data_IF_343366396806
#
_entry.id   IF_343366396806
#
_cell.length_a   1.000
_cell.length_b   1.000
_cell.length_c   1.000
_cell.angle_alpha   90.00
_cell.angle_beta   90.00
_cell.angle_gamma   90.00
#
_symmetry.space_group_name_H-M   'P 1'
#
loop_
_entity.id
_entity.type
_entity.pdbx_description
1 polymer ?
#
# COMPACT_ATOMS: atom_id res chain seq x y z
N UNK A 1 6.28 -8.30 -11.89
CA UNK A 1 5.98 -7.75 -10.95
C UNK A 1 6.04 -8.78 -9.59
N UNK A 2 6.04 -7.88 -8.32
CA UNK A 2 6.18 -9.04 -7.38
C UNK A 2 5.00 -9.08 -6.51
N UNK A 3 4.20 -9.89 -6.11
CA UNK A 3 2.96 -10.20 -5.53
C UNK A 3 3.45 -10.44 -4.19
N UNK A 4 2.64 -10.40 -3.34
CA UNK A 4 3.00 -10.56 -1.84
C UNK A 4 1.48 -11.34 -1.67
N UNK A 5 1.36 -12.31 -0.95
CA UNK A 5 0.48 -12.72 -0.23
C UNK A 5 -0.07 -12.73 1.50
N UNK A 6 -0.86 -12.72 1.36
CA UNK A 6 -1.08 -12.40 3.08
C UNK A 6 -2.79 -12.48 3.74
N UNK A 7 -2.54 -13.56 4.76
CA UNK A 7 -4.26 -13.15 4.88
C UNK A 7 -4.62 -12.67 6.16
N UNK A 8 -4.92 -11.81 6.45
CA UNK A 8 -5.85 -10.68 7.51
C UNK A 8 -7.24 -11.47 7.99
N UNK A 9 -7.10 -11.58 9.82
CA UNK A 9 -8.37 -12.12 10.42
C UNK A 9 -9.51 -10.78 10.61
N UNK A 10 -10.66 -10.56 10.88
CA UNK A 10 -11.66 -9.33 11.20
C UNK A 10 -11.53 -9.68 13.01
N UNK A 11 -11.97 -9.29 13.39
CA UNK A 11 -12.59 -8.97 14.76
C UNK A 11 -13.46 -9.67 15.04
N UNK A 12 -14.41 -10.34 13.78
CA UNK A 12 -15.50 -11.69 14.00
C UNK A 12 -15.06 -12.88 13.77
N UNK A 13 -13.87 -12.83 13.45
CA UNK A 13 -12.73 -14.12 13.22
C UNK A 13 -13.41 -14.36 11.71
N UNK A 14 -13.41 -13.36 10.55
CA UNK A 14 -13.53 -13.55 9.25
C UNK A 14 -11.97 -13.37 9.11
N UNK A 15 -11.93 -13.92 8.05
CA UNK A 15 -10.13 -13.92 6.76
C UNK A 15 -10.73 -13.55 5.88
N UNK A 16 -10.06 -12.79 5.40
CA UNK A 16 -9.44 -12.32 4.01
C UNK A 16 -8.51 -12.44 4.01
N UNK A 17 -8.34 -13.49 2.45
CA UNK A 17 -6.79 -13.32 1.29
C UNK A 17 -6.21 -12.12 1.04
N UNK A 18 -5.47 -11.43 0.44
CA UNK A 18 -5.20 -10.36 0.29
C UNK A 18 -3.96 -10.70 -0.92
N UNK A 19 -3.89 -9.62 -1.41
CA UNK A 19 -2.40 -9.55 -2.12
C UNK A 19 -2.21 -8.33 -2.10
N UNK A 20 -0.55 -8.31 -2.05
CA UNK A 20 -0.07 -6.57 -1.88
C UNK A 20 0.96 -6.55 -3.19
N UNK A 21 0.63 -6.14 -4.44
CA UNK A 21 1.10 -5.56 -5.95
C UNK A 21 0.88 -4.12 -6.13
N UNK A 22 1.68 -3.53 -7.08
CA UNK A 22 1.54 -2.24 -7.55
C UNK A 22 1.22 -2.78 -8.56
N UNK A 23 0.62 -1.80 -9.57
CA UNK A 23 0.55 -2.14 -10.71
C UNK A 23 -0.32 -0.65 -11.37
N UNK A 24 -0.40 -0.03 -12.21
CA UNK A 24 -1.02 0.94 -12.44
C UNK A 24 -2.04 1.76 -12.06
N UNK A 25 -3.31 1.26 -12.08
CA UNK A 25 -4.27 1.41 -10.74
C UNK A 25 -4.09 1.92 -9.54
N UNK A 26 -3.19 0.82 -9.56
CA UNK A 26 -2.54 1.73 -7.91
C UNK A 26 -1.71 2.70 -7.68
N UNK A 27 -0.60 2.83 -8.48
CA UNK A 27 -0.07 4.21 -9.43
C UNK A 27 -1.05 5.52 -8.85
N UNK A 28 -2.46 5.28 -9.79
CA UNK A 28 -3.02 6.63 -9.58
C UNK A 28 -4.00 6.86 -8.96
N UNK A 29 -4.45 5.40 -8.38
CA UNK A 29 -5.10 5.92 -6.58
C UNK A 29 -4.46 6.36 -5.89
N UNK A 30 -3.21 6.12 -5.59
CA UNK A 30 -2.10 6.48 -4.52
C UNK A 30 -1.74 8.36 -5.47
N UNK A 31 -1.86 8.31 -6.63
CA UNK A 31 -1.49 10.33 -6.75
C UNK A 31 -2.57 10.63 -6.61
N UNK A 32 -3.91 10.16 -6.75
CA UNK A 32 -5.08 10.66 -6.84
C UNK A 32 -5.16 11.34 -5.23
N UNK A 33 -5.00 10.35 -4.10
CA UNK A 33 -5.07 10.45 -2.73
C UNK A 33 -4.37 11.13 -2.28
N UNK A 34 -3.21 10.72 -2.61
CA UNK A 34 -2.04 11.90 -2.32
C UNK A 34 -2.08 13.63 -2.73
N UNK A 35 -2.77 14.02 -3.94
CA UNK A 35 -3.19 15.26 -4.15
C UNK A 35 -4.22 15.79 -3.15
N UNK A 36 -5.35 15.08 -2.50
CA UNK A 36 -6.42 15.05 -1.56
C UNK A 36 -5.47 15.69 -0.51
N UNK A 37 -4.44 15.11 -0.42
CA UNK A 37 -3.86 15.48 1.10
C UNK A 37 -2.89 16.86 0.88
N UNK A 38 -1.98 16.68 0.02
CA UNK A 38 -1.26 17.92 -0.59
C UNK A 38 -1.44 17.71 -2.34
N UNK A 39 -1.50 19.14 -2.60
CA UNK A 39 -1.48 19.23 -3.91
C UNK A 39 -0.27 19.11 -4.66
N UNK A 40 1.27 19.36 -4.00
CA UNK A 40 2.45 19.57 -4.08
C UNK A 40 3.28 17.83 -4.53
N UNK A 41 1.94 16.57 -3.99
CA UNK A 41 2.39 15.30 -3.95
C UNK A 41 2.58 14.58 -4.95
N UNK A 42 3.03 13.82 -5.31
CA UNK A 42 3.10 12.86 -6.22
C UNK A 42 3.66 11.92 -6.28
N UNK A 43 3.62 10.40 -6.36
CA UNK A 43 3.65 9.17 -5.87
C UNK A 43 5.55 9.46 -5.81
N UNK A 44 6.13 9.85 -6.79
CA UNK A 44 7.46 9.52 -6.38
C UNK A 44 7.91 10.52 -5.57
N UNK A 45 7.63 12.07 -5.18
CA UNK A 45 7.84 12.84 -3.92
C UNK A 45 7.64 12.39 -2.75
N UNK A 46 6.64 11.85 -2.34
CA UNK A 46 6.12 10.92 -1.17
C UNK A 46 6.65 10.19 -0.58
N UNK A 47 7.85 9.28 -1.74
CA UNK A 47 8.10 8.18 -1.06
C UNK A 47 9.12 8.39 0.24
N UNK A 48 9.54 9.54 0.32
CA UNK A 48 10.57 9.83 1.41
C UNK A 48 9.68 9.74 2.62
N UNK A 49 8.59 10.21 2.58
CA UNK A 49 7.30 10.34 3.45
C UNK A 49 7.11 8.75 4.33
N UNK A 50 7.30 8.08 3.47
CA UNK A 50 6.84 6.49 4.39
C UNK A 50 7.99 6.06 4.86
N UNK A 51 9.11 6.75 4.67
CA UNK A 51 10.29 6.31 5.78
C UNK A 51 10.16 7.31 7.17
N UNK A 52 9.76 8.12 6.78
CA UNK A 52 9.61 9.44 7.99
C UNK A 52 7.96 8.69 8.77
N UNK A 53 7.32 7.69 8.55
CA UNK A 53 6.59 7.13 9.07
C UNK A 53 5.32 8.19 8.82
N UNK A 54 5.11 9.45 8.12
CA UNK A 54 3.90 9.71 8.18
C UNK A 54 3.03 9.16 7.62
N UNK A 55 1.76 8.76 8.71
CA UNK A 55 0.65 7.89 8.97
C UNK A 55 -0.10 8.14 7.64
N UNK A 56 -0.53 9.25 7.27
CA UNK A 56 -1.77 9.58 5.97
C UNK A 56 -1.01 9.00 4.86
N UNK A 57 0.52 9.63 4.82
CA UNK A 57 0.59 8.70 3.41
C UNK A 57 1.31 7.66 3.49
N UNK A 58 1.71 7.00 4.61
CA UNK A 58 1.62 5.61 4.71
C UNK A 58 0.32 4.68 4.13
N UNK A 59 -0.30 5.17 4.88
CA UNK A 59 -1.70 4.74 4.70
C UNK A 59 -2.16 4.53 3.03
N UNK A 60 -2.52 5.93 2.95
CA UNK A 60 -2.66 6.21 1.38
C UNK A 60 -1.78 5.04 0.40
N UNK A 61 -0.51 4.39 0.61
CA UNK A 61 0.48 3.90 -0.66
C UNK A 61 -0.15 2.26 -0.31
N UNK A 62 -0.18 2.03 1.17
CA UNK A 62 -0.89 0.88 1.92
C UNK A 62 -1.78 0.35 0.97
N UNK A 63 -3.26 1.01 1.30
CA UNK A 63 -4.54 0.56 1.02
C UNK A 63 -5.04 1.19 -0.48
N UNK A 64 -3.69 1.17 -1.31
CA UNK A 64 -3.70 1.45 -2.78
C UNK A 64 -2.90 0.72 -3.26
N UNK A 65 -1.93 -0.21 -2.52
CA UNK A 65 -1.48 -1.40 -3.11
C UNK A 65 -2.46 -2.76 -2.48
N UNK A 66 -2.74 -2.73 -1.11
CA UNK A 66 -3.64 -4.15 -0.95
C UNK A 66 -4.84 -4.65 -2.43
N UNK A 67 -4.86 -5.60 -2.48
CA UNK A 67 -6.01 -6.21 -3.64
C UNK A 67 -6.73 -7.18 -2.76
N UNK A 68 -7.72 -7.60 -2.93
CA UNK A 68 -8.43 -8.66 -2.36
C UNK A 68 -7.62 -10.00 -3.73
N UNK A 69 -7.44 -11.09 -3.06
CA UNK A 69 -7.26 -12.34 -4.04
C UNK A 69 -8.28 -12.28 -4.89
N UNK A 70 -6.94 -11.95 -6.53
CA UNK A 70 -7.85 -12.07 -7.85
C UNK A 70 -8.39 -10.84 -8.25
N UNK A 71 -8.61 -9.79 -7.23
CA UNK A 71 -9.23 -9.02 -7.85
C UNK A 71 -7.88 -7.53 -8.13
N UNK A 72 -8.05 -7.14 -9.67
CA UNK A 72 -7.16 -6.02 -9.80
C UNK A 72 -7.47 -4.50 -9.27
N UNK A 73 -8.27 -4.44 -8.57
CA UNK A 73 -8.32 -2.75 -8.34
C UNK A 73 -8.36 -2.94 -6.63
N UNK A 74 -7.80 -2.02 -5.95
CA UNK A 74 -6.89 -1.68 -4.70
C UNK A 74 -8.68 -1.63 -4.15
N UNK A 75 -8.18 -1.94 -2.75
CA UNK A 75 -9.34 -2.11 -1.28
C UNK A 75 -9.53 -0.92 -0.90
N UNK A 76 -8.67 0.36 -0.82
CA UNK A 76 -8.91 1.41 -0.87
C UNK A 76 -8.76 1.89 1.06
N UNK A 77 -8.44 3.07 1.20
CA UNK A 77 -8.48 3.54 2.47
C UNK A 77 -9.47 2.98 3.70
N UNK A 78 -10.67 3.07 3.18
CA UNK A 78 -11.64 2.76 4.32
C UNK A 78 -12.11 1.11 3.92
N UNK A 79 -11.37 -0.07 3.82
CA UNK A 79 -11.37 -1.20 3.70
C UNK A 79 -11.06 -1.65 5.00
N UNK A 80 -9.90 -1.57 5.82
CA UNK A 80 -10.19 -2.21 7.39
C UNK A 80 -11.38 -1.42 8.17
N UNK A 81 -11.57 -0.70 7.99
CA UNK A 81 -12.39 -0.04 9.03
C UNK A 81 -14.07 -0.56 8.40
N UNK A 82 -14.13 -0.90 7.58
CA UNK A 82 -15.17 -1.57 6.75
C UNK A 82 -15.72 -2.74 7.40
N UNK A 83 -14.35 -3.47 7.32
CA UNK A 83 -14.55 -4.71 7.58
C UNK A 83 -13.90 -5.31 8.80
N UNK A 84 -14.22 -4.62 9.83
CA UNK A 84 -13.04 -4.37 11.05
C UNK A 84 -12.35 -5.41 11.28
N UNK A 85 -11.27 -5.12 10.58
CA UNK A 85 -10.09 -5.31 10.76
C UNK A 85 -9.00 -4.48 11.49
N UNK A 86 -8.24 -4.73 12.29
CA UNK A 86 -6.97 -3.92 12.92
C UNK A 86 -6.53 -4.41 11.89
N UNK A 87 -6.14 -2.43 11.59
CA UNK A 87 -5.18 -2.29 10.90
C UNK A 87 -3.83 -1.84 11.17
N UNK A 88 -3.45 -1.88 12.65
CA UNK A 88 -2.27 -1.90 13.40
C UNK A 88 -1.60 -3.24 13.55
N UNK A 89 -2.84 -3.77 13.84
CA UNK A 89 -2.43 -6.11 14.03
C UNK A 89 -1.19 -6.03 12.79
N UNK A 90 -1.66 -5.96 11.55
CA UNK A 90 -0.81 -5.84 10.40
C UNK A 90 -0.18 -4.66 9.83
N UNK A 91 -0.49 -4.12 10.22
CA UNK A 91 1.03 -2.64 10.00
C UNK A 91 2.02 -2.79 9.46
N UNK A 92 3.15 -3.83 10.39
CA UNK A 92 3.75 -3.53 10.19
C UNK A 92 4.50 -4.64 8.66
N UNK A 93 3.50 -5.97 8.71
CA UNK A 93 3.79 -6.62 7.72
C UNK A 93 3.34 -5.95 6.64
N UNK A 94 2.35 -5.30 6.40
CA UNK A 94 2.12 -4.87 5.37
C UNK A 94 2.77 -3.86 4.71
N UNK A 95 3.55 -2.64 5.31
CA UNK A 95 4.57 -2.01 5.36
C UNK A 95 6.00 -2.84 4.10
N UNK A 96 6.08 -4.10 5.58
CA UNK A 96 6.96 -5.00 4.86
C UNK A 96 7.29 -5.12 3.47
N UNK A 97 5.73 -5.59 3.44
CA UNK A 97 5.15 -6.27 2.12
C UNK A 97 5.72 -5.14 0.84
N UNK A 98 4.87 -3.98 1.43
CA UNK A 98 5.12 -3.02 0.33
C UNK A 98 5.96 -2.54 -0.05
N UNK A 99 6.98 -2.09 1.06
CA UNK A 99 8.70 -2.02 0.86
C UNK A 99 9.36 -2.97 -0.59
N UNK A 100 8.65 -4.16 -0.43
CA UNK A 100 9.66 -4.95 -1.47
C UNK A 100 8.97 -5.07 -2.35
N UNK A 101 7.43 -4.42 -2.73
CA UNK A 101 7.20 -4.38 -4.11
C UNK A 101 7.71 -3.16 -4.31
N UNK A 102 7.77 -2.01 -3.65
CA UNK A 102 8.35 -0.63 -4.08
C UNK A 102 9.13 -0.75 -5.01
N UNK A 103 10.83 -1.70 -3.85
CA UNK A 103 11.77 -2.15 -5.07
C UNK A 103 12.03 -2.84 -6.15
N UNK A 104 10.97 -3.48 -5.80
CA UNK A 104 11.02 -4.30 -6.75
C UNK A 104 10.51 -3.68 -8.10
N UNK A 105 9.71 -2.50 -8.27
CA UNK A 105 9.53 -1.22 -9.41
C UNK A 105 10.57 -0.46 -9.71
N UNK A 106 11.31 -0.14 -8.76
CA UNK A 106 11.92 0.86 -9.20
C UNK A 106 13.48 0.66 -8.78
N UNK A 107 13.83 -0.67 -9.35
CA UNK A 107 15.32 -0.88 -9.32
C UNK A 107 16.56 0.14 -9.46
N UNK A 108 16.06 0.65 -10.87
CA UNK A 108 16.67 1.44 -11.10
C UNK A 108 17.62 2.52 -10.64
N UNK A 109 16.58 3.07 -9.76
CA UNK A 109 16.89 4.36 -8.54
C UNK A 109 18.06 3.86 -7.69
N UNK A 110 18.21 2.41 -7.10
CA UNK A 110 19.28 1.70 -6.55
C UNK A 110 20.29 1.62 -7.27
N UNK A 111 20.52 1.29 -8.30
CA UNK A 111 21.65 1.57 -9.59
C UNK A 111 22.07 2.83 -9.61
N UNK A 112 21.23 4.28 -9.61
CA UNK A 112 21.74 5.20 -9.84
C UNK A 112 22.23 5.62 -8.38
N UNK A 113 22.03 5.34 -7.38
CA UNK A 113 22.67 5.74 -6.23
C UNK A 113 23.92 5.13 -6.20
N UNK A 114 24.45 4.73 -7.32
CA UNK A 114 26.28 4.18 -7.22
C UNK A 114 26.87 5.79 -7.20
#
# INVERSE_FOLDING_TARGET
MIIKDMTVVNEKGKEFELEVYINTKSIMAIERDLKKLNPKYNYFNALGLIEKGEMSVVLTYVCNCVHKRGEKRPVGIDFFDDNDIDYFKYSKDLISKLAECLEDNHPTVKQEGK
#
